data_IF_524891872355
#
_entry.id   IF_524891872355
#
_cell.length_a   1.000
_cell.length_b   1.000
_cell.length_c   1.000
_cell.angle_alpha   90.00
_cell.angle_beta   90.00
_cell.angle_gamma   90.00
#
_symmetry.space_group_name_H-M   'P 1'
#
loop_
_entity.id
_entity.type
_entity.pdbx_description
1 polymer ?
#
# COMPACT_ATOMS: atom_id res chain seq x y z
N UNK A 1 -18.29 12.35 2.40
CA UNK A 1 -18.31 11.97 0.81
C UNK A 1 -17.43 13.44 -0.06
N UNK A 2 -16.62 13.04 -0.68
CA UNK A 2 -16.28 13.97 -1.77
C UNK A 2 -16.66 13.47 -3.06
N UNK A 3 -16.81 14.26 -3.96
CA UNK A 3 -17.48 14.62 -5.75
C UNK A 3 -15.82 14.97 -6.33
N UNK A 4 -15.78 14.24 -7.23
CA UNK A 4 -14.76 14.39 -8.19
C UNK A 4 -15.23 14.40 -9.78
N UNK A 5 -14.76 15.05 -10.49
CA UNK A 5 -14.98 15.30 -12.04
C UNK A 5 -14.19 14.88 -12.46
N UNK A 6 -14.34 13.63 -13.32
CA UNK A 6 -12.98 13.05 -14.05
C UNK A 6 -13.43 13.41 -15.66
N UNK A 7 -12.79 13.66 -16.42
CA UNK A 7 -12.50 13.37 -17.86
C UNK A 7 -11.63 11.91 -18.26
N UNK A 8 -11.91 11.21 -18.86
CA UNK A 8 -11.09 10.23 -19.32
C UNK A 8 -11.38 9.76 -20.82
N UNK A 9 -9.91 9.40 -21.41
CA UNK A 9 -10.23 9.34 -23.27
C UNK A 9 -9.98 8.26 -22.91
N UNK A 10 -10.49 7.55 -23.89
CA UNK A 10 -10.68 6.16 -23.75
C UNK A 10 -11.06 5.78 -24.99
N UNK A 11 -10.32 4.46 -25.84
CA UNK A 11 -10.77 4.11 -26.96
C UNK A 11 -12.27 4.06 -27.39
N UNK A 12 -12.52 4.25 -27.86
CA UNK A 12 -14.56 3.65 -28.09
C UNK A 12 -15.58 2.61 -27.68
N UNK A 13 -14.06 1.34 -28.20
CA UNK A 13 -14.89 -0.06 -27.92
C UNK A 13 -14.63 -0.11 -26.36
N UNK A 14 -13.27 0.72 -25.62
CA UNK A 14 -13.76 -0.02 -24.43
C UNK A 14 -14.45 0.97 -23.61
N UNK A 15 -14.46 2.16 -23.83
CA UNK A 15 -15.73 3.13 -23.06
C UNK A 15 -16.90 2.15 -23.50
N UNK A 16 -17.45 1.74 -24.75
CA UNK A 16 -18.84 1.25 -24.53
C UNK A 16 -19.01 -0.32 -23.81
N UNK A 17 -17.63 -1.34 -23.86
CA UNK A 17 -17.72 -2.51 -23.23
C UNK A 17 -17.46 -2.12 -21.69
N UNK A 18 -17.05 -1.35 -21.09
CA UNK A 18 -17.11 -0.84 -19.75
C UNK A 18 -18.38 -0.39 -18.89
N UNK A 19 -19.21 1.00 -19.83
CA UNK A 19 -20.22 1.21 -19.40
C UNK A 19 -21.12 0.00 -19.76
N UNK A 20 -21.08 -0.84 -20.70
CA UNK A 20 -21.98 -2.13 -20.78
C UNK A 20 -22.44 -3.27 -19.61
N UNK A 21 -20.87 -3.20 -19.04
CA UNK A 21 -20.43 -3.59 -17.90
C UNK A 21 -20.90 -3.05 -16.67
N UNK A 22 -20.98 -1.85 -16.49
CA UNK A 22 -21.34 -1.35 -15.18
C UNK A 22 -19.85 -0.71 -14.85
N UNK A 23 -19.15 -0.81 -15.33
CA UNK A 23 -17.47 -0.56 -14.32
C UNK A 23 -17.29 1.01 -14.63
N UNK A 24 -18.65 2.02 -15.03
CA UNK A 24 -17.90 3.68 -15.18
C UNK A 24 -19.53 4.11 -14.09
N UNK A 25 -19.71 3.38 -13.59
CA UNK A 25 -20.94 3.58 -12.90
C UNK A 25 -19.81 4.00 -11.08
N UNK A 26 -20.71 4.96 -10.19
CA UNK A 26 -20.10 5.47 -9.14
C UNK A 26 -19.40 4.28 -8.16
N UNK A 27 -20.25 3.26 -7.74
CA UNK A 27 -20.33 2.34 -6.84
C UNK A 27 -18.81 1.64 -6.96
N UNK A 28 -19.20 1.16 -8.87
CA UNK A 28 -18.46 -0.02 -9.42
C UNK A 28 -16.66 1.24 -9.22
N UNK A 29 -16.70 2.60 -9.52
CA UNK A 29 -15.79 3.00 -9.78
C UNK A 29 -14.73 3.24 -8.23
N UNK A 30 -15.90 3.64 -7.26
CA UNK A 30 -14.93 3.09 -5.93
C UNK A 30 -14.55 2.22 -5.58
N UNK A 31 -15.19 0.63 -5.64
CA UNK A 31 -14.50 -0.39 -5.57
C UNK A 31 -13.01 -0.55 -6.98
N UNK A 32 -13.04 -0.18 -7.74
CA UNK A 32 -11.69 -0.13 -8.52
C UNK A 32 -10.57 0.35 -7.84
N UNK A 33 -11.34 1.99 -7.42
CA UNK A 33 -10.48 2.54 -6.82
C UNK A 33 -9.70 2.07 -5.59
N UNK A 34 -10.38 1.83 -4.53
CA UNK A 34 -9.75 1.27 -3.46
C UNK A 34 -9.48 -0.47 -3.46
N UNK A 35 -9.54 -0.97 -4.32
CA UNK A 35 -8.61 -1.92 -4.78
C UNK A 35 -7.14 -1.81 -5.41
N UNK A 36 -7.16 -0.71 -6.37
CA UNK A 36 -6.31 -0.10 -6.98
C UNK A 36 -5.14 0.05 -5.68
N UNK A 37 -5.59 1.48 -5.05
CA UNK A 37 -4.88 1.80 -3.53
C UNK A 37 -4.33 0.78 -2.96
N UNK A 38 -5.52 -0.45 -2.57
CA UNK A 38 -4.81 -1.79 -2.16
C UNK A 38 -3.97 -2.57 -2.49
N UNK A 39 -3.23 -2.20 -4.08
CA UNK A 39 -2.39 -3.32 -4.58
C UNK A 39 -1.00 -1.99 -4.64
N UNK A 40 -1.41 -0.97 -4.64
CA UNK A 40 -0.53 -0.34 -4.69
C UNK A 40 0.36 0.09 -3.29
N UNK A 41 -0.59 -0.15 -2.27
CA UNK A 41 0.47 -0.41 -0.95
C UNK A 41 1.11 -1.62 -0.69
N UNK A 42 0.32 -2.69 -1.48
CA UNK A 42 1.15 -3.59 -1.16
C UNK A 42 2.67 -4.04 -2.13
N UNK A 43 2.35 -3.33 -3.15
CA UNK A 43 3.47 -3.44 -4.16
C UNK A 43 4.86 -2.35 -3.12
N UNK A 44 4.11 -0.68 -2.76
CA UNK A 44 5.13 -0.56 -1.65
C UNK A 44 5.94 -1.10 -0.82
N UNK A 45 5.22 -1.93 0.10
CA UNK A 45 5.89 -2.74 0.80
C UNK A 45 6.90 -3.77 0.30
N UNK A 46 6.12 -4.32 -0.72
CA UNK A 46 7.39 -5.42 -1.00
C UNK A 46 8.47 -4.44 -1.92
N UNK A 47 7.88 -3.76 -2.54
CA UNK A 47 9.51 -2.46 -2.56
C UNK A 47 10.71 -2.41 -1.36
N UNK A 48 10.40 -2.67 -0.16
CA UNK A 48 11.23 -2.87 0.68
C UNK A 48 11.87 -4.50 0.63
N UNK A 49 11.71 -5.11 0.08
CA UNK A 49 12.08 -6.57 0.82
C UNK A 49 13.64 -6.49 -0.61
N UNK A 50 13.30 -6.14 -1.44
CA UNK A 50 14.81 -5.84 -2.40
C UNK A 50 15.73 -5.21 -1.84
N UNK A 51 15.69 -4.00 -1.34
CA UNK A 51 16.15 -3.07 -0.18
C UNK A 51 17.22 -3.95 0.70
N UNK A 52 16.12 -4.55 1.79
CA UNK A 52 16.44 -5.14 3.06
C UNK A 52 17.63 -6.37 2.50
N UNK A 53 17.33 -7.15 1.58
CA UNK A 53 17.87 -8.41 0.32
C UNK A 53 19.14 -7.84 0.42
N UNK A 54 19.18 -6.44 -0.33
CA UNK A 54 20.68 -6.03 -0.69
C UNK A 54 21.61 -5.39 0.58
N UNK A 55 20.73 -4.88 1.54
CA UNK A 55 21.45 -4.59 2.95
C UNK A 55 22.33 -5.31 3.22
N UNK A 56 22.28 -7.06 3.13
CA UNK A 56 22.97 -7.91 3.77
C UNK A 56 23.08 -8.37 4.88
N UNK A 57 22.01 -8.12 6.11
CA UNK A 57 22.13 -7.69 6.97
C UNK A 57 22.31 -8.68 7.44
N UNK A 58 23.61 -9.37 8.87
CA UNK A 58 22.92 -11.09 9.03
C UNK A 58 21.85 -10.93 9.84
N UNK A 59 20.85 -12.31 10.06
CA UNK A 59 19.66 -12.64 10.42
C UNK A 59 20.22 -12.59 12.46
N UNK A 60 19.52 -12.12 13.12
CA UNK A 60 19.65 -11.97 13.92
C UNK A 60 19.11 -13.12 14.75
N UNK A 61 18.86 -13.83 16.23
CA UNK A 61 17.98 -14.53 16.68
C UNK A 61 16.95 -13.95 17.37
N UNK A 62 16.22 -14.69 17.45
CA UNK A 62 14.67 -14.15 18.48
C UNK A 62 15.05 -13.66 19.73
N UNK A 63 16.20 -14.09 20.80
CA UNK A 63 16.63 -13.55 21.54
C UNK A 63 17.30 -12.10 21.77
N UNK A 64 18.28 -11.84 20.39
CA UNK A 64 19.16 -10.75 20.28
C UNK A 64 18.05 -9.57 19.79
N UNK A 65 16.82 -10.37 18.65
CA UNK A 65 16.00 -9.43 18.64
C UNK A 65 15.23 -8.61 19.59
N UNK A 66 14.61 -9.63 20.65
CA UNK A 66 13.86 -9.40 21.61
C UNK A 66 14.29 -8.36 22.25
N UNK A 67 15.60 -8.36 22.62
CA UNK A 67 16.65 -7.61 23.24
C UNK A 67 17.08 -6.02 22.62
N UNK A 68 16.83 -6.13 21.69
CA UNK A 68 17.08 -4.58 21.28
C UNK A 68 15.88 -4.34 21.36
N UNK A 69 14.57 -4.60 20.57
CA UNK A 69 13.26 -4.03 21.13
C UNK A 69 12.90 -3.43 21.75
N UNK A 70 13.53 -3.89 23.31
CA UNK A 70 13.02 -3.78 24.30
C UNK A 70 13.86 -2.75 25.06
N UNK A 71 15.34 -2.49 24.78
CA UNK A 71 15.89 -1.12 24.41
C UNK A 71 15.46 -0.29 24.08
N UNK A 72 15.48 -0.41 22.39
CA UNK A 72 14.54 0.80 22.23
C UNK A 72 13.59 1.05 22.39
N UNK A 73 12.75 0.67 23.54
CA UNK A 73 10.95 1.27 23.83
C UNK A 73 11.61 1.56 25.14
N UNK A 74 12.76 1.12 26.04
CA UNK A 74 13.05 1.76 27.49
C UNK A 74 13.32 3.43 27.02
N UNK A 75 14.46 3.08 25.72
CA UNK A 75 14.76 4.63 25.41
C UNK A 75 13.76 5.73 25.20
N UNK A 76 13.02 5.68 23.94
CA UNK A 76 11.67 6.22 24.02
C UNK A 76 10.96 6.40 25.12
N UNK A 77 10.94 5.36 26.81
CA UNK A 77 9.50 6.07 27.36
C UNK A 77 10.56 6.79 28.07
N UNK A 78 11.98 6.76 28.21
CA UNK A 78 12.89 7.76 28.90
C UNK A 78 12.96 9.29 28.40
N UNK A 79 12.49 8.87 26.92
CA UNK A 79 13.00 10.39 26.26
C UNK A 79 11.57 11.20 26.09
N UNK A 80 10.74 10.69 26.28
CA UNK A 80 9.17 10.76 26.07
C UNK A 80 8.31 11.42 27.94
N UNK A 81 9.38 11.62 28.70
CA UNK A 81 9.12 11.78 30.04
C UNK A 81 9.15 13.52 30.19
#
# INVERSE_FOLDING_TARGET
MATLEVKLDLPDSLAKAAKDAGLLAPEALEEIIAEALRRQNFDELLSVAERVEVAGVPPMSADELNAEIQAYRMERRRAGG
#
